data_IF_730362320965
#
_entry.id   IF_730362320965
#
_cell.length_a   1.000
_cell.length_b   1.000
_cell.length_c   1.000
_cell.angle_alpha   90.00
_cell.angle_beta   90.00
_cell.angle_gamma   90.00
#
_symmetry.space_group_name_H-M   'P 1'
#
loop_
_entity.id
_entity.type
_entity.pdbx_description
1 polymer ?
#
# COMPACT_ATOMS: atom_id res chain seq x y z
N UNK A 1 15.83 6.52 22.57
CA UNK A 1 15.31 5.17 21.62
C UNK A 1 13.90 4.84 22.19
N UNK A 2 13.78 5.07 23.19
CA UNK A 2 12.15 4.38 24.05
C UNK A 2 11.08 5.62 23.62
N UNK A 3 11.72 6.85 23.17
CA UNK A 3 10.57 7.90 22.62
C UNK A 3 10.07 7.34 21.19
N UNK A 4 10.79 7.40 20.32
CA UNK A 4 10.41 6.75 19.35
C UNK A 4 9.74 5.45 18.88
N UNK A 5 9.98 4.57 19.69
CA UNK A 5 9.91 3.06 20.46
C UNK A 5 8.41 3.16 20.44
N UNK A 6 8.15 3.75 21.66
CA UNK A 6 6.97 3.95 21.73
C UNK A 6 5.85 4.81 21.04
N UNK A 7 6.37 5.91 20.32
CA UNK A 7 5.20 6.72 19.29
C UNK A 7 5.45 5.72 18.16
N UNK A 8 6.29 5.05 17.52
CA UNK A 8 6.10 4.34 16.19
C UNK A 8 6.28 2.57 16.43
N UNK A 9 6.47 2.57 17.45
CA UNK A 9 6.27 1.00 18.00
C UNK A 9 5.03 0.57 17.84
N UNK A 10 4.55 -0.82 17.48
CA UNK A 10 3.23 -1.94 17.14
C UNK A 10 2.98 -1.85 18.64
N UNK A 11 1.94 -1.40 19.50
CA UNK A 11 0.96 -1.44 20.50
C UNK A 11 0.04 -2.67 20.06
N UNK A 12 0.31 -3.44 20.18
CA UNK A 12 -0.44 -4.77 20.12
C UNK A 12 -1.97 -4.96 19.87
N UNK A 13 -2.96 -4.14 18.84
CA UNK A 13 -4.19 -3.63 19.54
C UNK A 13 -4.70 -5.60 19.39
N UNK A 14 -5.10 -5.96 20.53
CA UNK A 14 -5.92 -7.04 20.28
C UNK A 14 -7.24 -6.26 19.24
N UNK A 15 -7.71 -6.98 18.48
CA UNK A 15 -8.59 -6.53 17.31
C UNK A 15 -9.94 -6.33 17.77
N UNK A 16 -10.40 -5.57 18.79
CA UNK A 16 -11.54 -5.79 18.92
C UNK A 16 -12.84 -5.80 17.79
N UNK A 17 -13.51 -6.13 18.19
CA UNK A 17 -14.36 -6.64 16.81
C UNK A 17 -14.60 -5.72 16.14
N UNK A 18 -14.13 -5.80 14.45
CA UNK A 18 -14.52 -4.70 13.85
C UNK A 18 -15.75 -4.59 13.91
N UNK A 19 -16.12 -3.32 14.31
CA UNK A 19 -17.70 -2.96 14.02
C UNK A 19 -18.22 -3.07 12.10
N UNK A 20 -19.17 -4.17 12.12
CA UNK A 20 -19.54 -4.10 10.84
C UNK A 20 -20.71 -3.21 10.25
N UNK A 21 -20.82 -2.26 11.19
CA UNK A 21 -21.34 -1.16 11.18
C UNK A 21 -20.84 0.13 10.71
N UNK A 22 -20.71 0.28 9.30
CA UNK A 22 -19.39 1.40 9.21
C UNK A 22 -18.76 1.63 7.76
N UNK A 23 -18.46 0.44 7.45
CA UNK A 23 -17.94 0.06 6.05
C UNK A 23 -19.14 -0.58 4.90
N UNK A 24 -18.52 0.15 3.83
CA UNK A 24 -19.53 -0.59 2.62
C UNK A 24 -18.88 -1.86 2.78
N UNK A 25 -19.90 -2.90 2.19
CA UNK A 25 -19.26 -4.70 1.57
C UNK A 25 -18.78 -4.34 -0.18
N UNK A 26 -18.33 -4.71 0.05
CA UNK A 26 -17.37 -4.89 -1.75
C UNK A 26 -18.44 -5.81 -2.28
N UNK A 27 -18.77 -5.03 -3.42
CA UNK A 27 -19.38 -6.03 -4.51
C UNK A 27 -18.84 -7.00 -4.86
N UNK A 28 -19.25 -8.12 -5.16
CA UNK A 28 -18.48 -9.32 -5.89
C UNK A 28 -17.75 -9.23 -7.35
N UNK A 29 -18.16 -8.26 -8.28
CA UNK A 29 -17.44 -7.60 -9.18
C UNK A 29 -15.77 -6.56 -8.38
N UNK A 30 -16.40 -6.05 -7.34
CA UNK A 30 -15.18 -5.46 -6.81
C UNK A 30 -14.10 -6.37 -6.28
N UNK A 31 -14.96 -7.55 -5.56
CA UNK A 31 -13.59 -8.41 -4.84
C UNK A 31 -13.33 -9.52 -5.84
N UNK A 32 -13.60 -9.30 -7.60
CA UNK A 32 -13.26 -10.21 -8.86
C UNK A 32 -12.05 -9.60 -9.04
N UNK A 33 -12.22 -8.10 -9.15
CA UNK A 33 -11.33 -7.40 -9.30
C UNK A 33 -10.12 -7.17 -8.77
N UNK A 34 -10.28 -7.71 -7.56
CA UNK A 34 -9.02 -7.40 -5.99
C UNK A 34 -8.46 -8.61 -6.55
N UNK A 35 -9.03 -10.00 -6.64
CA UNK A 35 -8.19 -11.22 -7.10
C UNK A 35 -7.98 -11.73 -8.43
N UNK A 36 -8.20 -10.39 -9.02
CA UNK A 36 -7.35 -10.46 -10.44
C UNK A 36 -5.55 -10.62 -10.10
N UNK A 37 -5.36 -11.52 -11.13
CA UNK A 37 -3.96 -11.33 -11.28
C UNK A 37 -3.49 -9.95 -12.23
N UNK A 38 -2.69 -9.61 -11.66
CA UNK A 38 -1.74 -8.15 -11.95
C UNK A 38 -1.21 -8.40 -13.24
N UNK A 39 -1.08 -7.20 -14.05
CA UNK A 39 -0.73 -7.45 -15.55
C UNK A 39 0.68 -6.79 -15.42
N UNK A 40 1.51 -6.99 -16.72
CA UNK A 40 2.74 -6.38 -16.51
C UNK A 40 2.00 -4.97 -17.32
N UNK A 41 1.89 -4.66 -17.54
CA UNK A 41 0.60 -2.97 -18.23
C UNK A 41 0.72 -2.67 -17.49
N UNK A 42 -0.63 -3.09 -16.08
CA UNK A 42 -0.59 -2.01 -15.17
C UNK A 42 0.70 -2.11 -14.40
N UNK A 43 1.62 -2.70 -14.12
CA UNK A 43 3.02 -2.78 -13.66
C UNK A 43 3.71 -1.45 -14.19
N UNK A 44 3.87 -1.57 -15.33
CA UNK A 44 4.61 -0.60 -16.23
C UNK A 44 3.23 0.98 -15.98
N UNK A 45 2.04 0.87 -15.95
CA UNK A 45 1.61 1.89 -16.11
C UNK A 45 1.72 2.80 -14.62
N UNK A 46 1.22 2.24 -13.48
CA UNK A 46 1.79 2.21 -11.84
C UNK A 46 2.99 2.84 -11.75
N UNK A 47 3.86 2.43 -12.13
CA UNK A 47 5.36 2.50 -12.40
C UNK A 47 5.36 3.97 -13.13
N UNK A 48 5.05 4.21 -14.26
CA UNK A 48 4.88 5.57 -14.89
C UNK A 48 4.38 6.59 -14.35
N UNK A 49 3.26 6.22 -14.03
CA UNK A 49 2.35 7.14 -12.95
C UNK A 49 2.84 8.14 -11.91
N UNK A 50 4.13 7.68 -11.15
CA UNK A 50 4.84 8.04 -10.52
C UNK A 50 5.70 8.86 -10.28
N UNK A 51 5.98 9.91 -9.72
CA UNK A 51 6.82 11.05 -9.97
C UNK A 51 8.48 10.87 -9.78
N UNK A 52 8.98 11.05 -10.62
CA UNK A 52 10.34 10.50 -11.28
C UNK A 52 11.22 10.50 -9.72
N UNK A 53 10.78 11.81 -9.17
CA UNK A 53 11.86 11.87 -7.70
C UNK A 53 11.42 12.03 -6.40
N UNK A 54 10.42 10.87 -6.41
CA UNK A 54 9.64 10.67 -5.40
C UNK A 54 11.00 10.37 -3.79
N UNK A 55 10.82 10.64 -3.20
CA UNK A 55 12.12 9.80 -1.93
C UNK A 55 11.93 8.61 -2.08
N UNK A 56 13.44 7.90 -1.74
CA UNK A 56 13.41 6.88 -2.60
C UNK A 56 13.27 6.44 -1.10
N UNK A 57 13.14 4.62 -1.18
CA UNK A 57 12.95 3.46 0.02
C UNK A 57 14.25 3.85 0.99
N UNK A 58 14.24 2.49 1.33
CA UNK A 58 15.33 2.27 2.42
C UNK A 58 16.73 1.58 1.20
N UNK A 59 16.01 1.14 0.22
CA UNK A 59 17.12 0.81 -1.11
C UNK A 59 17.51 1.60 -1.58
N UNK A 60 17.10 3.27 -1.79
CA UNK A 60 17.72 4.28 -1.99
C UNK A 60 18.06 4.65 -2.90
N UNK A 61 17.26 3.99 -4.38
CA UNK A 61 16.14 4.51 -5.54
C UNK A 61 15.33 5.19 -5.79
N UNK A 62 15.19 6.38 -6.42
CA UNK A 62 14.30 6.83 -7.36
C UNK A 62 13.35 6.47 -7.91
N UNK A 63 12.01 6.21 -8.22
CA UNK A 63 11.51 5.87 -9.09
C UNK A 63 11.70 5.92 -10.48
N UNK A 64 12.10 7.06 -11.19
CA UNK A 64 13.17 7.44 -12.22
C UNK A 64 14.23 6.33 -13.00
N UNK A 65 14.71 5.48 -11.78
CA UNK A 65 15.46 4.55 -12.28
C UNK A 65 15.03 3.22 -12.67
N UNK A 66 13.42 3.46 -12.38
CA UNK A 66 12.66 2.38 -12.94
C UNK A 66 12.04 2.55 -13.86
N UNK A 67 11.92 3.70 -14.39
CA UNK A 67 10.99 4.69 -15.42
C UNK A 67 11.95 5.04 -16.62
N UNK A 68 13.16 4.04 -17.07
CA UNK A 68 13.81 4.27 -18.20
C UNK A 68 13.26 3.04 -18.92
#
# INVERSE_FOLDING_TARGET
>A
MEFFKRLYGETPLTLRSIPSFGFPRLTSSEVSFLEADITNEEIKRALFDMTPLKAPGSDGYHALFFQS
#
